data_IF_468064982851
#
_entry.id   IF_468064982851
#
_cell.length_a   1.000
_cell.length_b   1.000
_cell.length_c   1.000
_cell.angle_alpha   90.00
_cell.angle_beta   90.00
_cell.angle_gamma   90.00
#
_symmetry.space_group_name_H-M   'P 1'
#
loop_
_entity.id
_entity.type
_entity.pdbx_description
1 polymer ?
#
# COMPACT_ATOMS: atom_id res chain seq x y z
N UNK A 1 33.24 12.00 -32.62
CA UNK A 1 33.04 11.05 -31.50
C UNK A 1 32.30 11.29 -30.08
N UNK A 2 31.22 10.96 -30.59
CA UNK A 2 29.85 10.77 -29.33
C UNK A 2 29.85 9.56 -28.69
N UNK A 3 30.76 8.47 -28.57
CA UNK A 3 30.55 7.05 -27.65
C UNK A 3 31.15 7.48 -26.19
N UNK A 4 31.81 8.49 -25.78
CA UNK A 4 31.79 8.72 -24.64
C UNK A 4 30.72 9.64 -23.91
N UNK A 5 30.05 10.14 -24.46
CA UNK A 5 28.93 11.01 -23.91
C UNK A 5 27.54 9.71 -23.67
N UNK A 6 27.51 8.75 -24.14
CA UNK A 6 26.65 7.58 -24.47
C UNK A 6 27.30 6.59 -23.10
N UNK A 7 28.38 6.18 -22.95
CA UNK A 7 28.45 5.71 -21.85
C UNK A 7 28.58 6.46 -20.45
N UNK A 8 28.93 7.70 -20.69
CA UNK A 8 28.53 8.01 -19.25
C UNK A 8 27.28 8.32 -18.84
N UNK A 9 25.94 8.37 -19.73
CA UNK A 9 24.72 8.27 -19.84
C UNK A 9 24.15 6.95 -19.31
N UNK A 10 24.96 6.08 -19.92
CA UNK A 10 24.41 4.70 -19.53
C UNK A 10 24.83 4.43 -18.11
N UNK A 11 26.16 4.36 -17.72
CA UNK A 11 26.20 3.75 -16.23
C UNK A 11 25.61 5.32 -15.32
N UNK A 12 25.32 6.66 -15.99
CA UNK A 12 24.56 7.05 -14.77
C UNK A 12 22.84 6.65 -14.52
N UNK A 13 22.27 5.85 -15.58
CA UNK A 13 20.99 5.54 -15.49
C UNK A 13 21.15 3.83 -14.89
N UNK A 14 22.04 3.16 -14.75
CA UNK A 14 22.61 2.00 -14.35
C UNK A 14 22.66 2.33 -12.73
N UNK A 15 23.23 3.31 -12.23
CA UNK A 15 23.45 3.94 -11.12
C UNK A 15 22.14 4.31 -10.38
N UNK A 16 21.49 5.31 -11.16
CA UNK A 16 20.03 5.47 -10.53
C UNK A 16 18.82 4.57 -10.13
N UNK A 17 19.04 3.27 -11.17
CA UNK A 17 18.70 2.39 -11.10
C UNK A 17 18.67 1.56 -9.70
N UNK A 18 19.88 1.66 -9.39
CA UNK A 18 20.37 1.03 -8.36
C UNK A 18 20.12 1.77 -7.04
N UNK A 19 20.52 3.07 -7.08
CA UNK A 19 19.57 3.96 -6.35
C UNK A 19 18.34 3.98 -5.58
N UNK A 20 17.42 3.88 -6.80
CA UNK A 20 16.06 3.34 -6.86
C UNK A 20 15.77 2.40 -6.08
N UNK A 21 16.42 1.15 -6.14
CA UNK A 21 16.37 0.34 -5.48
C UNK A 21 16.62 0.00 -4.00
N UNK A 22 17.95 0.71 -3.60
CA UNK A 22 18.59 0.71 -2.49
C UNK A 22 17.39 1.74 -1.67
N UNK A 23 16.85 2.57 -2.04
CA UNK A 23 16.37 3.72 -1.26
C UNK A 23 14.76 2.87 -0.84
N UNK A 24 14.28 1.92 -2.16
CA UNK A 24 13.32 1.39 -1.64
C UNK A 24 13.32 0.14 -0.61
N UNK A 25 14.52 -0.41 -0.47
CA UNK A 25 14.86 -1.53 0.75
C UNK A 25 14.82 -0.56 1.74
N UNK A 26 15.82 0.84 1.87
CA UNK A 26 16.36 1.30 3.31
C UNK A 26 14.94 1.86 3.65
N UNK A 27 13.40 1.85 2.92
CA UNK A 27 12.33 2.74 3.34
C UNK A 27 11.32 1.59 3.61
N UNK A 28 11.58 0.00 3.52
CA UNK A 28 10.35 -0.59 3.49
C UNK A 28 10.25 -0.80 4.43
N UNK A 29 10.88 -0.82 5.94
CA UNK A 29 10.78 -1.05 7.62
C UNK A 29 9.60 -0.07 8.10
N UNK A 30 10.49 1.37 7.52
CA UNK A 30 9.18 2.48 7.67
C UNK A 30 7.84 2.56 7.00
N UNK A 31 8.05 2.03 6.06
CA UNK A 31 6.36 1.89 5.67
C UNK A 31 5.78 0.70 6.03
N UNK A 32 6.10 -0.51 6.35
CA UNK A 32 5.43 -1.30 6.87
C UNK A 32 5.13 -1.36 8.35
N UNK A 33 5.43 -0.53 9.22
CA UNK A 33 5.39 0.22 10.28
C UNK A 33 3.92 1.06 9.84
N UNK A 34 4.18 2.02 9.15
CA UNK A 34 3.49 3.05 8.40
C UNK A 34 2.03 2.60 8.45
N UNK A 35 2.04 1.31 7.85
CA UNK A 35 1.18 -0.03 6.93
C UNK A 35 0.65 -0.55 8.25
N UNK A 36 1.08 -0.92 9.25
CA UNK A 36 0.44 -1.70 9.96
C UNK A 36 -0.49 -0.69 11.13
N UNK A 37 0.50 0.91 11.36
CA UNK A 37 -0.98 1.86 11.59
C UNK A 37 -1.37 2.76 10.92
N UNK A 38 -1.72 2.48 9.91
CA UNK A 38 -2.95 2.78 8.87
C UNK A 38 -3.95 1.66 9.51
N UNK A 39 -3.96 0.37 9.36
CA UNK A 39 -4.70 -0.74 9.37
C UNK A 39 -4.88 -1.02 10.57
N UNK A 40 -4.35 -0.60 11.63
CA UNK A 40 -5.19 -0.57 13.45
C UNK A 40 -6.41 1.14 13.44
N UNK A 41 -5.75 1.95 12.39
CA UNK A 41 -6.69 3.08 11.89
C UNK A 41 -7.95 2.80 11.76
N UNK A 42 -7.62 1.72 10.57
CA UNK A 42 -9.18 1.63 9.72
C UNK A 42 -9.79 0.32 10.74
N UNK A 43 -9.26 -0.55 11.16
CA UNK A 43 -10.41 -1.34 11.77
C UNK A 43 -11.05 -0.71 13.17
N UNK A 44 -9.83 0.41 13.66
CA UNK A 44 -10.82 1.11 14.65
C UNK A 44 -11.98 1.83 14.01
N UNK A 45 -12.11 2.17 12.92
CA UNK A 45 -12.88 3.17 11.90
C UNK A 45 -14.36 2.30 11.65
N UNK A 46 -13.59 0.88 11.52
CA UNK A 46 -14.78 -0.16 11.42
C UNK A 46 -15.72 -0.56 12.51
N UNK A 47 -14.78 -0.75 13.69
CA UNK A 47 -15.65 -1.09 14.76
C UNK A 47 -16.40 -0.26 15.18
N UNK A 48 -16.09 0.92 14.84
CA UNK A 48 -16.58 2.20 15.78
C UNK A 48 -17.78 2.82 14.54
N UNK A 49 -17.70 2.16 13.56
CA UNK A 49 -19.10 2.21 12.53
C UNK A 49 -20.21 1.63 13.09
N UNK A 50 -22.07 2.45 12.97
CA UNK A 50 -22.81 2.13 13.90
C UNK A 50 -23.23 0.93 12.78
N UNK A 51 -23.63 -0.15 13.09
CA UNK A 51 -25.02 -0.83 12.11
C UNK A 51 -25.58 -0.19 11.55
N UNK A 52 -25.94 -0.40 9.99
CA UNK A 52 -26.49 0.30 9.16
C UNK A 52 -26.15 1.15 8.55
N UNK A 53 -25.65 1.97 8.76
CA UNK A 53 -24.44 2.90 8.29
C UNK A 53 -23.38 2.60 7.33
N UNK A 54 -23.32 3.14 5.94
CA UNK A 54 -22.50 2.93 5.13
C UNK A 54 -20.90 3.38 5.59
N UNK A 55 -19.97 2.22 5.12
CA UNK A 55 -18.62 2.60 5.29
C UNK A 55 -18.36 3.66 4.78
N UNK A 56 -17.18 4.36 5.12
CA UNK A 56 -16.48 5.39 4.39
C UNK A 56 -15.52 5.25 3.41
N UNK A 57 -15.36 5.85 2.11
CA UNK A 57 -14.36 5.57 0.93
C UNK A 57 -13.30 5.17 1.16
N UNK A 58 -12.42 5.19 2.40
CA UNK A 58 -11.27 4.78 2.86
C UNK A 58 -11.58 3.35 3.16
N UNK A 59 -12.64 3.39 4.04
CA UNK A 59 -12.67 1.35 4.41
C UNK A 59 -12.93 1.15 3.50
N UNK A 60 -13.78 1.16 2.30
CA UNK A 60 -14.52 0.65 1.21
C UNK A 60 -12.94 0.17 0.55
N UNK A 61 -12.24 1.14 0.54
CA UNK A 61 -10.78 0.77 -0.21
C UNK A 61 -9.66 -0.17 0.13
N UNK A 62 -9.64 0.13 1.65
CA UNK A 62 -9.08 -1.04 2.50
C UNK A 62 -9.00 -2.32 2.11
N UNK A 63 -10.63 -2.43 2.46
CA UNK A 63 -10.85 -3.86 2.77
C UNK A 63 -11.13 -4.51 1.60
N UNK A 64 -11.37 -3.66 0.23
CA UNK A 64 -11.12 -4.60 -1.68
C UNK A 64 -9.62 -4.70 -1.58
N UNK A 65 -9.10 -3.75 -0.87
CA UNK A 65 -7.40 -4.62 -0.98
C UNK A 65 -7.31 -5.71 -0.07
N UNK A 66 -7.55 -5.85 0.92
CA UNK A 66 -6.97 -6.89 2.01
C UNK A 66 -7.76 -7.75 1.81
N UNK A 67 -9.31 -8.01 0.87
CA UNK A 67 -10.29 -9.22 0.34
C UNK A 67 -9.29 -9.53 -0.88
N UNK A 68 -8.62 -8.68 -1.66
CA UNK A 68 -8.72 -8.62 -2.91
C UNK A 68 -10.03 -8.80 -4.32
N UNK A 69 -11.39 -8.02 -3.77
CA UNK A 69 -12.51 -7.85 -3.87
C UNK A 69 -12.72 -6.78 -4.04
N UNK A 70 -13.85 -6.52 -5.30
CA UNK A 70 -14.53 -5.28 -4.91
C UNK A 70 -15.60 -4.84 -4.13
N UNK A 71 -15.69 -3.56 -3.28
CA UNK A 71 -16.59 -3.91 -1.94
C UNK A 71 -17.56 -4.18 -1.81
N UNK A 72 -18.51 -4.02 -3.70
CA UNK A 72 -20.17 -4.55 -3.67
C UNK A 72 -19.84 -6.63 -3.30
N UNK A 73 -19.18 -7.01 -3.95
CA UNK A 73 -19.29 -8.51 -3.22
C UNK A 73 -17.90 -8.84 -2.25
N UNK A 74 -18.54 -7.93 -1.30
CA UNK A 74 -17.20 -8.14 -0.23
C UNK A 74 -18.60 -8.32 1.14
N UNK A 75 -19.02 -9.36 1.47
CA UNK A 75 -19.55 -10.02 3.11
C UNK A 75 -18.97 -9.54 4.04
N UNK A 76 -20.54 -9.52 5.11
CA UNK A 76 -20.30 -8.89 6.54
C UNK A 76 -18.98 -10.24 7.04
N UNK A 77 -19.45 -11.45 6.79
CA UNK A 77 -18.50 -12.28 7.43
C UNK A 77 -16.77 -12.04 7.42
N UNK A 78 -16.77 -11.75 5.70
CA UNK A 78 -15.53 -11.50 5.18
C UNK A 78 -15.00 -10.55 5.82
N UNK A 79 -15.43 -9.29 5.70
CA UNK A 79 -15.42 -8.17 6.79
C UNK A 79 -14.81 -8.66 8.21
N UNK A 80 -15.47 -9.62 9.01
CA UNK A 80 -15.00 -9.65 10.43
C UNK A 80 -13.77 -10.67 10.63
N UNK A 81 -13.84 -11.56 9.46
CA UNK A 81 -12.58 -12.32 9.26
C UNK A 81 -11.27 -11.86 8.90
N UNK A 82 -11.25 -10.02 8.60
CA UNK A 82 -10.39 -9.15 8.00
C UNK A 82 -10.05 -8.62 8.84
N UNK A 83 -10.70 -8.13 9.74
CA UNK A 83 -10.77 -7.30 10.99
C UNK A 83 -10.27 -8.17 12.34
N UNK A 84 -10.62 -9.42 12.59
CA UNK A 84 -9.62 -10.61 13.63
C UNK A 84 -8.41 -10.92 13.57
#
# INVERSE_FOLDING_TARGET
MSRGMHRHRSIRLKNLRQTRIDTRKANAPAKAKAATRRDARVIAKIKGTKAGTGYSAEVQSWLSRKLDKPFGKITADQIKQAIA
#
